data_IF_873965036667
#
_entry.id   IF_873965036667
#
_cell.length_a   1.000
_cell.length_b   1.000
_cell.length_c   1.000
_cell.angle_alpha   90.00
_cell.angle_beta   90.00
_cell.angle_gamma   90.00
#
_symmetry.space_group_name_H-M   'P 1'
#
loop_
_entity.id
_entity.type
_entity.pdbx_description
1 polymer ?
#
# COMPACT_ATOMS: atom_id res chain seq x y z
N UNK A 1 12.76 -17.66 1.77
CA UNK A 1 11.35 -18.43 1.29
C UNK A 1 10.15 -18.14 1.68
N UNK A 2 9.29 -18.28 0.55
CA UNK A 2 7.75 -17.84 0.84
C UNK A 2 6.84 -18.39 1.91
N UNK A 3 6.74 -17.58 3.13
CA UNK A 3 5.95 -18.49 4.22
C UNK A 3 4.58 -18.41 4.26
N UNK A 4 4.10 -17.70 2.75
CA UNK A 4 2.51 -17.67 2.34
C UNK A 4 2.09 -19.21 1.55
N UNK A 5 1.30 -20.04 2.18
CA UNK A 5 0.58 -20.41 1.12
C UNK A 5 -1.07 -20.58 0.86
N UNK A 6 -1.54 -20.49 -0.17
CA UNK A 6 -2.97 -20.94 -0.57
C UNK A 6 -3.46 -22.55 -0.16
N UNK A 7 -4.36 -22.93 0.77
CA UNK A 7 -5.18 -24.11 0.99
C UNK A 7 -6.21 -24.16 -0.19
N UNK A 8 -6.11 -25.24 -0.82
CA UNK A 8 -7.18 -25.48 -2.07
C UNK A 8 -7.62 -27.27 -1.42
N UNK A 9 -9.03 -27.47 -1.14
CA UNK A 9 -9.61 -28.26 -0.43
C UNK A 9 -10.38 -28.70 -1.69
N UNK A 10 -11.58 -29.97 -2.12
CA UNK A 10 -12.18 -30.04 -2.97
C UNK A 10 -12.70 -31.60 -2.59
N UNK A 11 -14.24 -32.02 -2.80
CA UNK A 11 -14.95 -32.56 -2.09
C UNK A 11 -16.55 -32.61 -2.43
N UNK A 12 -17.31 -33.52 -2.06
CA UNK A 12 -18.33 -33.47 -1.99
C UNK A 12 -18.78 -33.07 -0.21
N UNK A 13 -19.25 -32.00 -0.59
CA UNK A 13 -19.16 -31.19 1.05
C UNK A 13 -21.04 -30.72 1.84
N UNK A 14 -20.63 -30.53 2.81
CA UNK A 14 -21.52 -29.64 3.53
C UNK A 14 -21.30 -28.35 3.83
N UNK A 15 -21.97 -27.20 3.66
CA UNK A 15 -21.12 -25.94 3.84
C UNK A 15 -22.69 -25.16 4.66
N UNK A 16 -22.55 -24.75 5.67
CA UNK A 16 -23.16 -24.14 6.81
C UNK A 16 -22.18 -22.45 7.11
N UNK A 17 -22.87 -21.57 6.08
CA UNK A 17 -22.66 -20.15 7.23
C UNK A 17 -23.80 -19.57 8.02
N UNK A 18 -23.51 -19.42 9.10
CA UNK A 18 -23.91 -18.56 10.09
C UNK A 18 -23.49 -16.88 9.67
N UNK A 19 -24.29 -16.19 9.70
CA UNK A 19 -23.93 -14.59 9.42
C UNK A 19 -25.30 -13.80 9.26
N UNK A 20 -25.53 -13.68 10.43
CA UNK A 20 -26.81 -12.68 10.69
C UNK A 20 -28.38 -13.94 10.38
N UNK A 21 -28.14 -14.85 10.03
CA UNK A 21 -28.84 -16.09 10.01
C UNK A 21 -28.06 -17.72 9.44
N UNK A 22 -28.78 -18.40 9.65
CA UNK A 22 -28.23 -20.09 9.05
C UNK A 22 -28.51 -20.16 7.88
N UNK A 23 -27.83 -20.72 7.06
CA UNK A 23 -27.64 -20.83 5.41
C UNK A 23 -26.76 -22.39 5.24
N UNK A 24 -27.37 -23.53 4.70
CA UNK A 24 -26.76 -24.65 4.05
C UNK A 24 -26.46 -25.03 2.97
N UNK A 25 -25.20 -25.76 2.33
CA UNK A 25 -25.52 -25.62 1.06
C UNK A 25 -24.84 -27.55 1.41
N UNK A 26 -24.88 -28.09 0.11
CA UNK A 26 -24.48 -29.33 -0.37
C UNK A 26 -23.97 -29.38 -1.41
N UNK A 27 -23.02 -30.07 -1.85
CA UNK A 27 -22.67 -30.44 -3.39
C UNK A 27 -21.09 -30.89 -3.34
N UNK A 28 -20.81 -30.97 -4.29
CA UNK A 28 -19.28 -31.10 -5.10
C UNK A 28 -18.26 -29.65 -5.38
N UNK A 29 -18.01 -29.16 -3.99
CA UNK A 29 -17.39 -27.59 -3.63
C UNK A 29 -15.79 -27.96 -4.11
N UNK A 30 -15.52 -26.37 -4.02
CA UNK A 30 -13.88 -26.19 -3.89
C UNK A 30 -13.91 -24.74 -2.81
N UNK A 31 -12.92 -25.47 -1.69
CA UNK A 31 -12.64 -24.36 -0.66
C UNK A 31 -11.27 -23.87 -1.05
N UNK A 32 -11.51 -22.13 -1.01
CA UNK A 32 -9.85 -21.51 -1.25
C UNK A 32 -9.95 -21.39 0.07
N UNK A 33 -8.47 -21.50 0.93
CA UNK A 33 -8.13 -20.75 1.73
C UNK A 33 -6.70 -19.87 1.48
N UNK A 34 -6.79 -18.57 1.88
CA UNK A 34 -5.77 -17.34 1.77
C UNK A 34 -4.87 -17.61 3.01
N UNK A 35 -3.56 -17.31 2.78
CA UNK A 35 -3.07 -16.59 4.07
C UNK A 35 -3.35 -15.59 4.95
N UNK A 36 -4.30 -15.25 4.43
CA UNK A 36 -5.09 -13.91 5.51
C UNK A 36 -5.88 -14.31 6.38
N UNK A 37 -6.49 -15.91 6.04
CA UNK A 37 -7.26 -16.65 6.94
C UNK A 37 -8.90 -16.25 5.69
N UNK A 38 -8.90 -15.45 4.76
CA UNK A 38 -10.13 -15.55 3.87
C UNK A 38 -10.40 -16.75 3.33
N UNK A 39 -11.65 -17.28 3.77
CA UNK A 39 -12.04 -18.59 3.04
C UNK A 39 -13.01 -17.98 2.22
N UNK A 40 -13.31 -18.79 0.65
CA UNK A 40 -14.08 -18.47 -0.28
C UNK A 40 -14.54 -20.02 -0.64
N UNK A 41 -16.04 -20.46 -0.95
CA UNK A 41 -16.14 -21.86 -1.43
C UNK A 41 -16.62 -21.58 -2.59
N UNK A 42 -16.52 -22.36 -3.97
CA UNK A 42 -16.91 -22.49 -4.59
C UNK A 42 -17.71 -23.20 -5.64
N UNK A 43 -19.12 -23.43 -5.62
CA UNK A 43 -19.28 -24.70 -6.53
C UNK A 43 -19.10 -24.75 -8.17
N UNK A 44 -19.97 -25.31 -8.76
CA UNK A 44 -19.38 -25.00 -10.16
C UNK A 44 -20.31 -23.85 -11.48
N UNK A 45 -21.51 -23.22 -10.34
CA UNK A 45 -22.01 -21.86 -11.23
C UNK A 45 -21.67 -20.80 -10.43
N UNK A 46 -21.82 -20.13 -11.38
CA UNK A 46 -21.44 -18.72 -11.09
C UNK A 46 -20.35 -17.92 -10.78
N UNK A 47 -20.07 -16.29 -10.89
CA UNK A 47 -18.71 -16.27 -10.56
C UNK A 47 -18.64 -15.65 -9.20
N UNK A 48 -19.23 -15.73 -8.22
CA UNK A 48 -19.32 -15.43 -6.82
C UNK A 48 -18.92 -17.10 -6.14
N UNK A 49 -18.13 -16.66 -4.70
CA UNK A 49 -18.29 -18.02 -4.09
C UNK A 49 -19.65 -18.26 -3.39
N UNK A 50 -20.45 -19.50 -3.49
CA UNK A 50 -21.22 -19.74 -2.58
C UNK A 50 -21.63 -19.34 -1.33
N UNK A 51 -20.52 -19.48 -0.76
CA UNK A 51 -20.31 -19.09 0.63
C UNK A 51 -18.34 -18.21 0.86
N UNK A 52 -18.77 -17.49 1.94
CA UNK A 52 -17.09 -17.21 1.95
C UNK A 52 -17.39 -16.48 3.49
N UNK A 53 -15.51 -16.24 3.62
CA UNK A 53 -15.51 -15.56 5.17
C UNK A 53 -14.52 -14.72 5.01
N UNK A 54 -14.50 -13.61 4.72
CA UNK A 54 -12.99 -12.69 4.50
C UNK A 54 -12.40 -11.96 5.58
N UNK A 55 -10.89 -12.58 6.38
CA UNK A 55 -10.24 -12.17 6.98
C UNK A 55 -10.86 -12.47 8.33
N UNK A 56 -10.70 -13.87 8.49
CA UNK A 56 -11.37 -14.75 9.81
C UNK A 56 -10.42 -14.18 10.77
N UNK A 57 -11.22 -14.48 11.79
CA UNK A 57 -9.69 -14.33 13.06
C UNK A 57 -8.98 -15.44 13.38
N UNK A 58 -9.66 -16.73 13.20
CA UNK A 58 -9.47 -18.14 13.26
C UNK A 58 -9.98 -18.65 12.07
N UNK A 59 -9.06 -20.01 11.68
CA UNK A 59 -9.49 -20.81 10.91
C UNK A 59 -8.65 -22.01 11.40
N UNK A 60 -9.23 -22.94 12.06
CA UNK A 60 -9.53 -24.98 11.97
C UNK A 60 -9.55 -25.46 11.01
N UNK A 61 -8.73 -26.73 11.02
CA UNK A 61 -9.40 -27.50 9.71
C UNK A 61 -8.43 -29.43 11.03
N UNK A 62 -9.56 -29.89 10.53
CA UNK A 62 -9.66 -31.00 10.98
C UNK A 62 -9.56 -32.17 10.45
N UNK A 63 -8.68 -33.21 10.54
CA UNK A 63 -8.76 -34.31 9.08
C UNK A 63 -8.33 -35.66 9.61
N UNK A 64 -8.94 -35.68 10.78
CA UNK A 64 -8.95 -37.59 11.61
C UNK A 64 -10.05 -38.49 11.12
N UNK A 65 -11.08 -37.79 10.39
CA UNK A 65 -12.50 -38.57 10.40
C UNK A 65 -13.04 -38.10 8.93
N UNK A 66 -12.92 -37.99 7.86
CA UNK A 66 -13.01 -37.00 7.27
C UNK A 66 -12.33 -35.48 6.78
N UNK A 67 -12.79 -34.68 6.54
CA UNK A 67 -12.01 -33.12 6.51
C UNK A 67 -13.12 -32.35 6.81
N UNK A 68 -13.55 -31.42 8.00
CA UNK A 68 -13.80 -30.44 8.50
C UNK A 68 -13.14 -29.30 8.92
N UNK A 69 -13.71 -27.87 8.42
CA UNK A 69 -13.09 -26.61 7.95
C UNK A 69 -13.67 -25.72 8.89
N UNK A 70 -13.13 -25.01 9.82
CA UNK A 70 -14.30 -24.08 10.68
C UNK A 70 -13.30 -22.61 10.77
N UNK A 71 -14.06 -21.88 9.90
CA UNK A 71 -13.80 -20.09 9.86
C UNK A 71 -14.42 -19.30 11.16
N UNK A 72 -14.02 -18.37 11.45
CA UNK A 72 -14.75 -17.68 12.68
C UNK A 72 -14.37 -16.06 12.50
N UNK A 73 -14.92 -15.22 12.78
CA UNK A 73 -14.82 -13.82 12.52
C UNK A 73 -16.01 -13.31 13.60
N UNK A 74 -15.84 -12.44 14.35
CA UNK A 74 -16.85 -11.67 15.56
C UNK A 74 -17.99 -12.63 15.46
N UNK A 75 -18.85 -12.35 15.10
CA UNK A 75 -20.05 -13.17 15.78
C UNK A 75 -20.64 -14.44 14.11
N UNK A 76 -19.95 -14.15 12.94
CA UNK A 76 -19.43 -15.13 11.94
C UNK A 76 -19.24 -16.12 11.88
N UNK A 77 -19.80 -17.49 11.30
CA UNK A 77 -19.39 -18.76 11.16
C UNK A 77 -19.30 -19.26 9.74
N UNK A 78 -18.39 -20.15 9.72
CA UNK A 78 -18.31 -20.60 7.95
C UNK A 78 -17.74 -21.94 8.34
N UNK A 79 -18.77 -23.29 8.30
CA UNK A 79 -18.12 -24.38 8.55
C UNK A 79 -18.42 -25.13 7.36
N UNK A 80 -17.45 -25.93 6.63
CA UNK A 80 -17.23 -26.81 6.08
C UNK A 80 -16.76 -28.36 6.19
N UNK A 81 -17.77 -29.33 5.83
CA UNK A 81 -17.81 -30.38 6.50
C UNK A 81 -17.60 -31.77 5.10
N UNK A 82 -16.79 -32.18 4.37
CA UNK A 82 -16.27 -33.43 3.66
C UNK A 82 -16.87 -34.40 3.92
N UNK A 83 -18.02 -34.99 3.09
CA UNK A 83 -18.33 -36.32 2.92
C UNK A 83 -17.41 -37.21 2.37
N UNK A 84 -17.17 -36.70 1.22
CA UNK A 84 -16.15 -37.19 0.22
C UNK A 84 -15.21 -36.27 0.06
N UNK A 85 -13.32 -36.73 0.03
CA UNK A 85 -12.42 -36.10 -0.64
C UNK A 85 -11.84 -36.40 -1.65
N UNK A 86 -12.23 -35.20 -2.49
CA UNK A 86 -11.56 -35.46 -3.48
C UNK A 86 -9.93 -34.94 -3.95
N UNK A 87 -9.67 -34.29 -3.21
CA UNK A 87 -8.07 -33.27 -3.27
C UNK A 87 -7.75 -32.35 -2.23
N UNK A 88 -6.69 -32.48 -1.74
CA UNK A 88 -6.64 -31.20 -0.37
C UNK A 88 -4.83 -30.98 -1.13
N UNK A 89 -4.22 -29.89 -1.21
CA UNK A 89 -2.83 -29.14 -1.21
C UNK A 89 -2.66 -27.70 -0.54
N UNK A 90 -1.65 -27.69 -0.65
CA UNK A 90 -0.93 -26.47 -0.39
C UNK A 90 -0.06 -26.00 -1.39
N UNK A 91 -0.31 -24.84 -1.69
CA UNK A 91 0.44 -24.17 -2.87
C UNK A 91 0.89 -22.86 -2.64
N UNK A 92 2.18 -22.49 -2.48
CA UNK A 92 2.87 -21.54 -2.12
C UNK A 92 2.35 -20.18 -3.13
N UNK A 93 2.55 -18.98 -2.68
CA UNK A 93 1.55 -17.56 -3.14
C UNK A 93 2.67 -16.81 -2.70
N UNK A 94 2.87 -16.21 -3.82
CA UNK A 94 3.32 -14.48 -3.99
C UNK A 94 2.78 -13.91 -3.97
N UNK A 95 2.93 -12.35 -3.75
CA UNK A 95 2.28 -11.17 -4.46
C UNK A 95 2.72 -11.08 -5.58
N UNK A 96 1.50 -10.69 -6.70
CA UNK A 96 1.91 -10.65 -8.29
C UNK A 96 1.82 -9.21 -8.89
N UNK A 97 2.08 -9.05 -9.78
CA UNK A 97 2.04 -8.11 -10.46
C UNK A 97 2.88 -7.53 -11.51
N UNK A 98 3.64 -6.17 -12.25
CA UNK A 98 4.39 -5.93 -12.94
C UNK A 98 5.69 -6.37 -12.55
N UNK A 99 6.51 -7.12 -13.70
CA UNK A 99 7.66 -7.30 -13.49
C UNK A 99 8.73 -5.73 -13.21
N UNK A 100 9.80 -5.63 -12.24
CA UNK A 100 10.03 -4.08 -11.67
C UNK A 100 11.43 -4.80 -11.88
N UNK A 101 11.96 -5.90 -11.65
CA UNK A 101 13.77 -6.23 -11.99
C UNK A 101 13.87 -7.73 -11.45
N UNK A 102 15.16 -7.87 -11.00
CA UNK A 102 15.58 -8.99 -10.39
C UNK A 102 16.13 -9.02 -8.99
N UNK A 103 15.51 -10.17 -8.00
CA UNK A 103 16.43 -10.27 -6.36
C UNK A 103 17.95 -10.15 -6.39
N UNK A 104 18.97 -9.47 -5.82
CA UNK A 104 19.59 -9.40 -5.78
C UNK A 104 20.33 -10.69 -4.80
N UNK A 105 19.35 -11.03 -3.68
CA UNK A 105 19.78 -12.66 -2.80
C UNK A 105 19.23 -13.85 -2.98
N UNK A 106 18.64 -13.99 -4.74
CA UNK A 106 18.01 -15.40 -5.02
C UNK A 106 17.92 -14.98 -6.87
N UNK A 107 17.61 -15.53 -7.35
CA UNK A 107 17.54 -15.65 -8.40
C UNK A 107 15.88 -15.27 -9.06
N UNK A 108 14.97 -14.51 -8.25
CA UNK A 108 14.20 -14.70 -7.83
C UNK A 108 13.26 -13.27 -9.17
N UNK A 109 12.33 -12.99 -9.51
CA UNK A 109 11.44 -12.24 -10.06
C UNK A 109 11.51 -10.78 -8.91
N UNK A 110 11.70 -9.85 -9.14
CA UNK A 110 10.72 -8.41 -8.28
C UNK A 110 9.67 -8.07 -9.23
N UNK A 111 8.20 -8.27 -7.95
CA UNK A 111 7.09 -7.66 -8.77
C UNK A 111 6.47 -6.74 -8.00
N UNK A 112 6.12 -5.51 -8.77
CA UNK A 112 5.09 -4.20 -8.08
C UNK A 112 3.72 -5.06 -7.59
N UNK A 113 3.67 -4.55 -6.46
CA UNK A 113 2.00 -4.63 -5.85
C UNK A 113 2.13 -3.39 -5.11
N UNK A 114 1.64 -3.82 -3.76
CA UNK A 114 1.64 -2.55 -2.55
C UNK A 114 2.74 -2.24 -2.46
N UNK A 115 3.82 -2.82 -2.08
CA UNK A 115 5.34 -2.90 -2.40
C UNK A 115 6.11 -3.04 -3.83
N UNK A 116 7.16 -3.75 -3.65
CA UNK A 116 7.64 -4.40 -4.30
C UNK A 116 8.58 -5.65 -3.66
N UNK A 117 7.86 -6.99 -4.19
CA UNK A 117 7.99 -8.18 -3.70
C UNK A 117 8.94 -8.86 -4.63
N UNK A 118 9.74 -9.78 -4.14
CA UNK A 118 10.50 -11.17 -4.67
C UNK A 118 8.98 -12.31 -5.02
N UNK A 119 9.16 -12.94 -5.70
CA UNK A 119 8.17 -13.80 -6.14
C UNK A 119 9.14 -15.29 -5.44
N UNK A 120 9.89 -15.52 -4.86
CA UNK A 120 10.74 -16.91 -4.54
C UNK A 120 11.48 -16.52 -3.32
N UNK A 121 12.13 -15.52 -2.51
CA UNK A 121 12.49 -15.40 -1.12
C UNK A 121 11.56 -15.10 -0.54
N UNK A 122 10.36 -14.12 -0.71
CA UNK A 122 9.71 -13.39 -0.29
C UNK A 122 10.05 -11.75 0.26
N UNK A 123 10.85 -11.41 -0.05
CA UNK A 123 11.59 -10.30 0.58
C UNK A 123 10.67 -9.26 -0.51
N UNK A 124 10.48 -8.38 0.30
CA UNK A 124 10.04 -7.34 0.47
C UNK A 124 10.25 -5.71 0.48
N UNK A 125 9.69 -4.80 -0.52
CA UNK A 125 10.66 -3.29 -0.50
C UNK A 125 9.30 -2.21 -0.18
N UNK A 126 9.32 -1.57 0.98
CA UNK A 126 8.27 -0.68 1.31
C UNK A 126 8.19 0.75 -0.14
N UNK A 127 7.83 0.73 -0.65
CA UNK A 127 7.27 1.58 -2.13
C UNK A 127 6.27 2.55 -1.58
N UNK A 128 6.24 4.33 -1.65
CA UNK A 128 5.03 5.05 -1.83
C UNK A 128 4.12 3.86 -2.56
N UNK A 129 3.18 4.67 -2.78
CA UNK A 129 2.23 4.24 -3.69
C UNK A 129 2.16 5.03 -4.85
N UNK A 130 2.78 6.32 -4.87
CA UNK A 130 2.93 6.99 -5.76
C UNK A 130 4.33 7.28 -6.45
N UNK A 131 5.32 6.48 -6.43
CA UNK A 131 6.46 5.96 -6.39
C UNK A 131 6.40 5.19 -8.00
N UNK A 132 7.11 5.82 -9.21
CA UNK A 132 7.42 4.50 -10.07
C UNK A 132 8.51 4.06 -9.89
N UNK A 133 8.75 3.11 -10.40
CA UNK A 133 10.31 1.96 -9.80
C UNK A 133 10.45 2.32 -11.49
N UNK A 134 11.80 2.32 -11.79
CA UNK A 134 12.96 2.46 -12.96
C UNK A 134 13.40 1.20 -13.65
N UNK A 135 13.46 0.90 -14.93
CA UNK A 135 13.94 0.13 -15.47
C UNK A 135 16.06 -0.57 -15.31
N UNK A 136 16.01 -2.04 -15.32
CA UNK A 136 16.95 -2.12 -14.71
C UNK A 136 18.62 -1.48 -15.13
N UNK A 137 18.31 -0.86 -16.38
CA UNK A 137 19.22 0.56 -16.89
C UNK A 137 19.71 0.88 -15.54
N UNK A 138 18.86 1.61 -14.53
CA UNK A 138 18.88 2.44 -13.52
C UNK A 138 19.28 2.06 -11.76
N UNK A 139 19.61 0.49 -12.05
CA UNK A 139 19.53 0.21 -10.70
C UNK A 139 20.63 0.51 -10.01
N UNK A 140 20.38 0.58 -8.85
CA UNK A 140 21.31 1.09 -8.11
C UNK A 140 22.91 -0.32 -7.70
N UNK A 141 23.86 0.60 -7.10
CA UNK A 141 25.06 -0.40 -7.27
C UNK A 141 24.83 -1.58 -6.74
N UNK A 142 23.80 -1.40 -5.58
CA UNK A 142 23.42 -2.74 -5.04
C UNK A 142 23.40 -4.16 -5.64
N UNK A 143 22.11 -3.36 -6.87
CA UNK A 143 21.82 -4.27 -7.67
C UNK A 143 20.38 -4.30 -7.42
N UNK A 144 20.03 -3.39 -7.18
CA UNK A 144 18.31 -3.12 -6.87
C UNK A 144 17.37 -2.25 -7.78
N UNK A 145 16.51 -2.30 -8.20
CA UNK A 145 15.88 -1.07 -8.80
C UNK A 145 16.04 0.70 -7.90
N UNK A 146 15.97 1.26 -8.91
CA UNK A 146 15.75 2.64 -8.05
C UNK A 146 14.57 3.09 -8.22
N UNK A 147 13.44 3.71 -7.28
CA UNK A 147 12.65 4.12 -7.05
C UNK A 147 12.75 5.60 -7.44
N UNK A 148 11.95 6.28 -8.26
CA UNK A 148 11.50 7.80 -8.60
C UNK A 148 10.30 8.21 -7.43
N UNK A 149 10.37 9.03 -6.78
CA UNK A 149 9.24 9.62 -5.93
C UNK A 149 8.91 11.11 -6.17
N UNK A 150 8.35 11.89 -5.45
CA UNK A 150 8.44 13.19 -5.42
C UNK A 150 7.95 13.77 -3.89
N UNK A 151 8.74 14.57 -3.17
CA UNK A 151 8.58 15.06 -1.96
C UNK A 151 9.50 16.27 -1.77
N UNK A 152 8.67 17.53 -2.27
CA UNK A 152 8.90 18.57 -2.92
C UNK A 152 10.34 18.70 -3.83
N UNK A 153 10.89 17.37 -4.05
CA UNK A 153 11.58 17.34 -5.08
C UNK A 153 11.70 16.14 -5.52
N UNK A 154 12.30 15.85 -7.14
CA UNK A 154 12.03 14.25 -7.16
C UNK A 154 13.33 13.33 -6.96
N UNK A 155 13.19 12.08 -6.17
CA UNK A 155 13.91 11.63 -5.17
C UNK A 155 14.60 10.80 -6.61
N UNK A 156 15.51 9.84 -6.96
CA UNK A 156 15.55 8.68 -7.48
C UNK A 156 16.41 8.29 -6.51
N UNK A 157 15.76 7.17 -5.73
CA UNK A 157 16.69 6.20 -4.77
C UNK A 157 16.80 4.85 -4.34
N UNK A 158 17.40 4.12 -4.35
CA UNK A 158 16.90 2.50 -4.37
C UNK A 158 16.39 1.78 -3.56
N UNK A 159 15.64 1.21 -4.08
CA UNK A 159 14.31 0.21 -3.50
C UNK A 159 14.96 -0.20 -1.70
N UNK A 160 15.95 -0.51 -1.63
CA UNK A 160 16.23 -0.69 -0.18
C UNK A 160 16.80 0.54 0.66
N UNK A 161 16.25 1.04 1.64
CA UNK A 161 15.81 2.17 2.37
C UNK A 161 17.54 1.81 3.45
N UNK A 162 18.06 0.41 3.59
CA UNK A 162 19.16 0.53 4.06
C UNK A 162 20.63 0.85 2.96
N UNK A 163 19.97 0.77 2.06
CA UNK A 163 21.11 1.16 0.67
C UNK A 163 21.35 2.82 0.50
N UNK A 164 19.87 3.50 -0.15
CA UNK A 164 19.16 4.68 0.10
C UNK A 164 18.55 5.30 0.74
N UNK A 165 18.47 6.03 1.53
CA UNK A 165 16.95 6.50 2.70
C UNK A 165 16.73 7.57 1.89
N UNK A 166 14.98 7.46 1.05
CA UNK A 166 14.40 8.34 0.84
C UNK A 166 14.13 9.44 1.98
N UNK A 167 13.88 9.27 3.27
CA UNK A 167 13.88 10.05 4.55
C UNK A 167 15.25 10.95 4.48
N UNK A 168 16.56 10.42 4.10
CA UNK A 168 18.00 10.88 4.39
C UNK A 168 18.11 12.07 3.45
N UNK A 169 17.36 11.76 2.15
CA UNK A 169 17.62 12.54 0.84
C UNK A 169 16.55 13.89 1.02
N UNK A 170 15.51 13.47 1.59
CA UNK A 170 14.17 14.31 1.59
C UNK A 170 14.80 15.27 2.75
N UNK A 171 15.34 14.93 3.96
CA UNK A 171 15.69 15.86 5.66
C UNK A 171 16.85 16.90 4.73
N UNK A 172 17.87 16.26 3.72
CA UNK A 172 19.40 17.03 3.21
C UNK A 172 18.76 17.85 2.23
N UNK A 173 17.30 17.73 1.72
CA UNK A 173 16.50 19.25 0.47
C UNK A 173 15.91 19.96 1.78
N UNK A 174 15.66 19.55 2.67
CA UNK A 174 14.55 20.39 3.54
C UNK A 174 14.29 20.95 5.04
N UNK A 175 15.18 20.11 5.55
CA UNK A 175 15.04 20.26 6.86
C UNK A 175 15.72 21.85 6.98
N UNK A 176 14.52 22.56 8.38
CA UNK A 176 14.36 23.74 8.49
C UNK A 176 14.88 24.69 7.30
N UNK A 177 14.29 23.93 5.95
CA UNK A 177 14.10 25.19 5.06
C UNK A 177 12.74 26.02 4.79
N UNK A 178 11.50 25.79 5.90
CA UNK A 178 10.68 26.56 5.96
C UNK A 178 10.16 26.69 7.70
N UNK A 179 9.87 28.51 7.60
CA UNK A 179 9.59 28.78 9.03
C UNK A 179 8.10 27.99 9.72
N UNK A 180 7.81 28.08 10.81
CA UNK A 180 6.45 27.47 11.38
C UNK A 180 5.82 28.84 11.10
N UNK A 181 4.53 28.71 10.75
CA UNK A 181 3.59 29.92 10.53
C UNK A 181 2.75 30.09 11.94
N UNK A 182 2.91 29.66 13.00
CA UNK A 182 2.26 30.13 14.24
C UNK A 182 3.24 31.48 14.42
N UNK A 183 2.03 32.16 15.02
CA UNK A 183 2.53 33.50 15.14
C UNK A 183 3.29 34.04 16.30
N UNK A 184 3.66 32.97 17.13
CA UNK A 184 4.42 32.98 18.56
C UNK A 184 4.86 31.84 18.06
N UNK A 185 5.07 31.60 17.19
CA UNK A 185 6.74 30.40 17.22
C UNK A 185 7.80 31.13 15.91
N UNK A 186 8.79 30.89 16.98
CA UNK A 186 10.01 31.18 15.84
C UNK A 186 10.84 29.80 15.25
N UNK A 187 10.19 29.27 15.26
CA UNK A 187 10.81 27.78 14.87
C UNK A 187 11.01 27.43 13.71
N UNK A 188 11.74 26.88 13.02
CA UNK A 188 11.72 25.84 11.79
C UNK A 188 11.08 24.32 11.96
N UNK A 189 10.78 24.15 11.02
CA UNK A 189 9.87 23.08 10.52
C UNK A 189 11.05 22.18 10.51
N UNK A 190 11.25 21.04 11.11
CA UNK A 190 11.99 19.66 10.69
C UNK A 190 11.51 18.52 10.00
N UNK A 191 12.54 18.18 8.82
CA UNK A 191 11.67 16.61 8.17
C UNK A 191 11.37 15.74 9.05
N UNK A 192 10.61 15.18 9.27
CA UNK A 192 10.42 13.95 10.46
C UNK A 192 9.92 13.11 9.58
N UNK A 193 10.27 11.47 10.31
CA UNK A 193 8.88 10.36 9.93
C UNK A 193 8.01 10.38 10.80
N UNK A 194 6.55 9.93 10.82
CA UNK A 194 5.99 9.80 11.87
C UNK A 194 4.57 9.39 11.22
N UNK A 195 4.31 7.90 11.05
CA UNK A 195 3.59 7.51 9.92
C UNK A 195 3.77 8.18 8.61
N UNK A 196 4.60 8.56 8.08
CA UNK A 196 4.50 9.36 6.38
C UNK A 196 5.60 9.90 6.73
N UNK A 197 6.45 10.68 5.94
CA UNK A 197 7.25 11.95 5.80
C UNK A 197 6.34 13.61 6.39
N UNK A 198 7.14 13.77 7.43
CA UNK A 198 6.09 15.15 7.85
C UNK A 198 7.51 16.37 8.01
N UNK A 199 6.81 17.64 8.12
CA UNK A 199 7.27 18.80 8.46
C UNK A 199 6.55 19.37 9.25
N UNK A 200 7.58 19.29 10.95
CA UNK A 200 7.18 19.35 11.87
C UNK A 200 7.92 20.17 13.03
N UNK A 201 7.22 21.20 13.25
CA UNK A 201 7.93 22.48 13.94
C UNK A 201 8.78 21.67 15.09
N UNK A 202 10.37 22.44 15.22
CA UNK A 202 11.42 21.85 16.59
C UNK A 202 11.05 22.51 17.92
N UNK A 203 10.29 22.92 18.25
CA UNK A 203 9.44 23.44 19.82
C UNK A 203 8.79 22.48 20.01
N UNK A 204 8.53 20.96 19.23
CA UNK A 204 7.47 20.32 19.64
C UNK A 204 8.24 20.12 21.03
N UNK A 205 7.26 19.71 22.42
CA UNK A 205 5.98 19.69 22.34
C UNK A 205 5.25 20.92 22.51
N UNK A 206 6.13 21.61 22.62
CA UNK A 206 5.63 23.27 22.57
C UNK A 206 4.69 24.19 21.76
N UNK A 207 5.03 23.69 20.82
CA UNK A 207 4.41 23.80 19.82
C UNK A 207 4.20 22.48 18.80
N UNK A 208 3.16 22.39 18.30
CA UNK A 208 2.56 20.75 17.83
C UNK A 208 2.48 21.11 16.04
N UNK A 209 2.98 21.90 15.30
CA UNK A 209 2.33 21.92 14.50
C UNK A 209 3.58 21.15 13.38
N UNK A 210 2.79 20.30 12.72
CA UNK A 210 3.14 19.50 11.49
C UNK A 210 2.06 19.52 10.73
N UNK A 211 2.76 19.26 9.25
CA UNK A 211 2.43 19.01 7.96
C UNK A 211 2.86 18.04 7.31
N UNK A 212 2.04 17.05 6.63
CA UNK A 212 2.31 16.08 5.87
C UNK A 212 2.86 16.49 4.61
N UNK A 213 4.14 16.39 3.96
CA UNK A 213 4.94 16.12 2.90
C UNK A 213 4.14 15.40 1.53
N UNK A 214 3.46 16.25 0.92
CA UNK A 214 2.53 16.07 -0.15
C UNK A 214 3.54 15.10 -1.35
N UNK A 215 2.84 14.22 -1.94
CA UNK A 215 3.64 13.91 -3.29
C UNK A 215 3.25 15.31 -4.10
N UNK A 216 4.79 15.38 -5.16
CA UNK A 216 4.59 16.28 -5.99
C UNK A 216 6.25 17.19 -5.76
N UNK A 217 6.15 18.03 -6.63
CA UNK A 217 7.58 19.10 -6.70
C UNK A 217 7.12 20.33 -6.28
N UNK A 218 8.36 21.31 -4.87
CA UNK A 218 7.96 22.77 -4.76
C UNK A 218 8.15 23.57 -6.02
N UNK A 219 6.75 24.10 -6.19
CA UNK A 219 6.41 25.38 -7.64
C UNK A 219 6.77 26.41 -6.86
N UNK A 220 6.43 26.92 -5.49
CA UNK A 220 6.41 28.04 -5.33
C UNK A 220 5.85 28.43 -3.74
N UNK A 221 5.51 29.23 -3.58
CA UNK A 221 4.90 30.22 -2.40
C UNK A 221 3.37 30.20 -1.72
N UNK A 222 2.67 30.07 -0.89
CA UNK A 222 1.71 29.89 -1.01
C UNK A 222 1.07 31.38 -0.07
N UNK A 223 0.06 32.05 0.21
CA UNK A 223 0.04 33.65 0.67
C UNK A 223 -0.29 33.45 2.24
N UNK A 224 0.16 32.36 2.85
CA UNK A 224 0.26 32.08 4.15
C UNK A 224 1.96 31.75 4.32
N UNK A 225 2.85 31.96 3.54
CA UNK A 225 4.08 31.53 3.86
C UNK A 225 4.78 30.44 3.55
N UNK A 226 3.86 29.36 3.77
CA UNK A 226 4.04 27.85 3.34
C UNK A 226 4.72 27.93 2.03
N UNK A 227 5.51 26.35 1.50
CA UNK A 227 5.67 26.40 0.34
C UNK A 227 4.06 25.87 -0.71
N UNK A 228 3.97 26.11 -1.86
CA UNK A 228 3.10 25.32 -2.63
C UNK A 228 3.74 24.28 -3.57
N UNK A 229 3.27 22.94 -3.97
CA UNK A 229 3.74 21.83 -4.49
C UNK A 229 2.80 21.87 -5.77
N UNK A 230 3.46 21.25 -7.09
CA UNK A 230 2.56 20.94 -8.36
C UNK A 230 2.17 18.87 -8.12
N UNK A 231 1.40 19.00 -7.88
CA UNK A 231 0.81 17.68 -7.63
C UNK A 231 0.57 17.15 -9.08
N UNK A 232 1.00 17.71 -10.20
CA UNK A 232 0.86 17.14 -11.66
C UNK A 232 -0.51 17.45 -12.24
N UNK A 233 -1.40 18.80 -11.62
CA UNK A 233 -2.44 19.30 -12.41
C UNK A 233 -3.14 19.74 -11.20
N UNK A 234 -2.56 20.09 -10.03
CA UNK A 234 -3.31 20.59 -8.81
C UNK A 234 -1.94 21.58 -8.24
N UNK A 235 -2.20 22.48 -7.97
CA UNK A 235 -1.35 23.03 -7.10
C UNK A 235 -2.00 22.94 -5.33
N UNK A 236 -0.63 22.79 -4.73
CA UNK A 236 -1.16 22.77 -2.92
C UNK A 236 -0.29 23.08 -2.29
N UNK A 237 -1.03 23.40 -0.89
CA UNK A 237 -0.42 24.10 0.01
C UNK A 237 0.64 22.50 0.99
N UNK A 238 1.53 23.23 1.46
CA UNK A 238 2.33 22.36 2.59
C UNK A 238 1.16 21.65 3.74
N UNK A 239 0.60 23.11 3.57
CA UNK A 239 -0.77 22.75 5.13
C UNK A 239 -1.89 22.68 3.97
N UNK A 240 -2.48 21.25 4.45
CA UNK A 240 -3.46 20.66 3.61
C UNK A 240 -4.96 21.40 3.96
N UNK A 241 -4.99 22.10 4.94
CA UNK A 241 -6.21 22.61 5.42
C UNK A 241 -6.05 24.01 4.75
N UNK A 242 -5.05 24.83 4.27
CA UNK A 242 -5.02 26.12 3.87
C UNK A 242 -5.69 26.42 2.35
N UNK A 243 -6.68 27.22 2.65
CA UNK A 243 -7.52 27.74 1.58
C UNK A 243 -6.74 29.02 0.69
N UNK A 244 -5.95 29.57 1.09
CA UNK A 244 -5.16 30.52 0.30
C UNK A 244 -4.66 30.37 -1.09
N UNK A 245 -4.38 29.27 -1.57
CA UNK A 245 -3.60 28.65 -2.40
C UNK A 245 -4.52 28.91 -3.85
N UNK A 246 -5.89 28.54 -3.60
CA UNK A 246 -6.70 28.80 -4.69
C UNK A 246 -6.36 30.32 -5.15
N UNK A 247 -6.18 31.10 -4.54
CA UNK A 247 -5.72 33.05 -5.49
C UNK A 247 -4.69 32.73 -6.12
N UNK A 248 -3.72 32.01 -6.44
CA UNK A 248 -2.88 32.33 -6.87
C UNK A 248 -2.75 31.47 -8.44
N UNK A 249 -4.20 31.05 -8.78
CA UNK A 249 -4.62 30.89 -10.05
C UNK A 249 -4.76 31.85 -10.66
N UNK A 250 -3.39 32.45 -11.41
CA UNK A 250 -3.51 33.41 -12.25
C UNK A 250 -4.51 33.69 -13.60
N UNK A 251 -5.54 34.52 -13.28
CA UNK A 251 -6.60 34.64 -14.55
C UNK A 251 -5.76 34.75 -15.65
N UNK A 252 -6.15 34.46 -16.81
CA UNK A 252 -5.79 34.49 -18.22
C UNK A 252 -5.88 35.79 -18.67
N UNK A 253 -4.62 36.29 -18.61
CA UNK A 253 -3.87 37.79 -19.65
C UNK A 253 -4.93 38.33 -20.66
N UNK A 254 -5.91 39.47 -20.47
CA UNK A 254 -6.69 39.71 -21.74
C UNK A 254 -5.46 40.09 -22.84
N UNK A 255 -5.69 39.30 -23.96
CA UNK A 255 -5.04 39.26 -25.09
C UNK A 255 -5.45 41.02 -25.18
N UNK A 256 -3.66 41.51 -25.75
CA UNK A 256 -3.76 43.05 -26.20
C UNK A 256 -4.76 43.00 -27.78
N UNK A 257 -5.42 43.47 -27.93
CA UNK A 257 -6.14 43.90 -28.78
C UNK A 257 -4.84 44.70 -30.23
N UNK A 258 -4.67 43.96 -31.35
CA UNK A 258 -4.12 44.71 -32.25
C UNK A 258 -5.24 45.02 -33.48
N UNK A 259 -5.54 46.77 -33.13
CA UNK A 259 -6.06 47.36 -33.99
C UNK A 259 -5.09 47.06 -35.21
N UNK A 260 -5.95 46.43 -36.66
CA UNK A 260 -5.35 47.19 -37.89
C UNK A 260 -5.84 46.02 -38.77
#
# INVERSE_FOLDING_TARGET
>A
MIDGAIRVLAGDCTVIAETGGREEYRGRMTTIVKPDNTVLVHDTDGYQPVAWLTRADSVSSDRSDGFTLVAKKDTQTLRIAAHDQDGFAHYPASAAGPLVGSCPDCSGALVRSTGVHCVDCGDRYGVPGDATIRDDAANCDCGLPRMRVERGLAFNVCLDRGCESLDEAVTAAFDREWDCPEPDCDGDLRVLRRGGLIAGCEHYPDCDTGFAIPGGVVDGECGCGLPTFDTGGETRCLDATCERVQKHRVDPEPGAASDD
#
